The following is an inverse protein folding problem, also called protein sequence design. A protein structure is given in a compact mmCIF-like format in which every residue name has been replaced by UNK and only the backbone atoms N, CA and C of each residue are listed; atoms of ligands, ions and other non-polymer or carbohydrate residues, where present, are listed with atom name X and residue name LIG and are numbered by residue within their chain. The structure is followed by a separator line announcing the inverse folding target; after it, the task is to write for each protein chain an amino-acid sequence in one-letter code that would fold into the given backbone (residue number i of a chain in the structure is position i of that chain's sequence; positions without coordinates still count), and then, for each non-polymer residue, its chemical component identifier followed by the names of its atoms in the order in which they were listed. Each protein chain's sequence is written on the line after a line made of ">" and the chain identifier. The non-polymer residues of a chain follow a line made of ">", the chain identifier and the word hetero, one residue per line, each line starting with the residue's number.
data_IF_971596905133
#
_entry.id   IF_971596905133
#
_cell.length_a   1.000
_cell.length_b   1.000
_cell.length_c   1.000
_cell.angle_alpha   90.00
_cell.angle_beta   90.00
_cell.angle_gamma   90.00
#
_symmetry.space_group_name_H-M   'P 1'
#
loop_
_entity.id
_entity.type
_entity.pdbx_description
1 polymer ?
#
# COMPACT_ATOMS: atom_id res chain seq x y z
N UNK A 1 -12.58 10.88 35.80
CA UNK A 1 -12.61 10.07 35.18
C UNK A 1 -13.86 9.58 34.53
N UNK A 2 -13.75 9.77 32.96
CA UNK A 2 -15.46 9.33 32.25
C UNK A 2 -14.66 8.24 30.95
N UNK A 3 -15.23 7.46 31.16
CA UNK A 3 -15.50 6.32 30.38
C UNK A 3 -16.08 6.75 29.03
N UNK A 4 -15.51 6.65 28.13
CA UNK A 4 -16.21 6.63 27.32
C UNK A 4 -16.12 5.54 26.24
N UNK A 5 -17.09 5.09 26.20
CA UNK A 5 -17.38 3.77 24.79
C UNK A 5 -17.10 3.73 23.49
N UNK A 6 -15.83 2.69 23.36
CA UNK A 6 -15.69 2.74 21.82
C UNK A 6 -16.90 2.15 21.38
N UNK A 7 -17.54 2.69 20.87
CA UNK A 7 -18.76 2.20 19.37
C UNK A 7 -17.78 1.94 17.95
N UNK A 8 -18.10 1.05 17.17
CA UNK A 8 -18.20 0.35 16.25
C UNK A 8 -17.34 1.25 15.07
N UNK A 9 -16.51 1.15 14.86
CA UNK A 9 -15.97 0.86 13.51
C UNK A 9 -14.30 0.83 13.78
N UNK A 10 -13.88 -0.37 13.99
CA UNK A 10 -12.20 -0.38 13.32
C UNK A 10 -12.14 -0.86 12.02
N UNK A 11 -12.72 0.67 10.90
CA UNK A 11 -12.07 1.16 9.60
C UNK A 11 -11.03 1.20 9.90
N UNK A 12 -9.93 0.60 9.99
CA UNK A 12 -7.97 1.27 9.94
C UNK A 12 -8.43 2.14 8.92
N UNK A 13 -8.17 3.24 9.08
CA UNK A 13 -8.15 4.41 7.81
C UNK A 13 -7.29 3.73 7.16
N UNK A 14 -7.60 3.31 5.97
CA UNK A 14 -7.10 2.33 4.55
C UNK A 14 -6.62 4.16 4.37
N UNK A 15 -4.97 4.24 4.52
CA UNK A 15 -4.97 5.74 4.06
C UNK A 15 -5.43 5.45 2.42
N UNK A 16 -5.92 6.32 1.82
CA UNK A 16 -6.17 6.67 0.41
C UNK A 16 -4.84 6.84 -0.24
N UNK A 17 -3.65 6.22 -0.23
CA UNK A 17 -2.76 6.12 -0.77
C UNK A 17 -2.88 6.49 -2.46
N UNK A 18 -2.23 8.21 -2.52
CA UNK A 18 -2.25 8.79 -3.76
C UNK A 18 -1.22 8.08 -5.02
N UNK A 19 -1.91 7.96 -5.99
CA UNK A 19 -1.00 7.49 -7.39
C UNK A 19 0.29 7.65 -7.12
N UNK A 20 0.37 9.01 -7.00
CA UNK A 20 2.01 9.26 -6.72
C UNK A 20 2.80 8.05 -5.52
N UNK A 21 2.18 8.31 -4.06
CA UNK A 21 2.92 7.36 -3.19
C UNK A 21 2.78 5.77 -3.41
N UNK A 22 1.78 5.39 -4.14
CA UNK A 22 1.60 3.93 -4.90
C UNK A 22 2.82 3.79 -5.77
N UNK A 23 3.62 5.11 -6.92
CA UNK A 23 4.77 5.03 -7.58
C UNK A 23 5.70 4.66 -6.65
N UNK A 24 6.02 5.60 -5.82
CA UNK A 24 7.04 5.64 -4.95
C UNK A 24 7.57 4.38 -4.10
N UNK A 25 6.41 3.91 -3.82
CA UNK A 25 6.47 2.57 -2.65
C UNK A 25 6.70 1.28 -3.81
N UNK A 26 5.84 1.68 -5.09
CA UNK A 26 6.30 0.26 -6.17
C UNK A 26 7.79 0.60 -6.77
N UNK A 27 8.12 1.81 -6.84
CA UNK A 27 9.81 2.01 -7.41
C UNK A 27 10.81 1.57 -6.51
N UNK A 28 10.62 1.66 -4.90
CA UNK A 28 11.22 1.61 -4.10
C UNK A 28 11.22 -0.16 -4.22
N UNK A 29 10.02 -0.80 -4.11
CA UNK A 29 9.92 -2.46 -3.73
C UNK A 29 10.69 -3.03 -5.43
N UNK A 30 10.71 -2.49 -6.13
CA UNK A 30 10.97 -2.63 -7.48
C UNK A 30 13.52 -2.70 -7.33
N UNK A 31 13.75 -1.65 -6.85
CA UNK A 31 14.75 -1.39 -6.32
C UNK A 31 16.01 -2.50 -5.34
N UNK A 32 14.79 -3.18 -4.29
CA UNK A 32 14.86 -4.06 -3.76
C UNK A 32 14.60 -5.08 -4.28
N UNK A 33 13.96 -5.49 -4.97
CA UNK A 33 13.40 -6.49 -5.56
C UNK A 33 14.27 -6.62 -6.59
N UNK A 34 15.51 -5.92 -7.32
CA UNK A 34 16.63 -5.93 -8.53
C UNK A 34 18.04 -6.12 -7.35
N UNK A 35 17.98 -5.72 -6.54
CA UNK A 35 18.88 -6.01 -5.29
C UNK A 35 19.18 -8.03 -4.60
N UNK A 36 17.77 -8.70 -5.53
CA UNK A 36 17.69 -10.10 -4.73
C UNK A 36 16.50 -10.01 -3.96
N UNK A 37 15.93 -9.20 -3.63
CA UNK A 37 14.67 -9.57 -2.69
C UNK A 37 13.22 -9.76 -3.29
N UNK A 38 13.39 -11.30 -3.41
CA UNK A 38 12.31 -12.13 -4.10
C UNK A 38 10.64 -11.83 -3.59
N UNK A 39 10.74 -11.19 -2.62
CA UNK A 39 9.62 -10.65 -2.11
C UNK A 39 9.28 -9.51 -2.60
N UNK A 40 10.33 -8.29 -2.49
CA UNK A 40 10.00 -7.24 -3.15
C UNK A 40 9.52 -7.08 -4.31
N UNK A 41 10.04 -8.05 -5.25
CA UNK A 41 9.47 -7.85 -6.79
C UNK A 41 8.12 -8.71 -6.86
N UNK A 42 7.92 -9.32 -5.85
CA UNK A 42 6.17 -9.70 -5.87
C UNK A 42 5.25 -8.27 -5.77
N UNK A 43 6.04 -7.85 -5.03
CA UNK A 43 5.09 -6.50 -3.63
C UNK A 43 5.06 -5.45 -5.01
N UNK A 44 5.99 -5.33 -5.91
CA UNK A 44 6.09 -4.02 -6.74
C UNK A 44 5.19 -4.60 -7.94
N UNK A 45 4.99 -5.98 -8.28
CA UNK A 45 4.18 -6.39 -9.30
C UNK A 45 2.50 -6.30 -8.94
N UNK A 46 2.42 -6.12 -7.72
CA UNK A 46 1.00 -6.81 -7.18
C UNK A 46 0.74 -4.85 -7.18
N UNK A 47 1.44 -4.10 -6.88
CA UNK A 47 1.70 -2.68 -6.86
C UNK A 47 0.88 -1.94 -8.28
N UNK A 48 1.74 -2.43 -9.05
CA UNK A 48 1.51 -2.06 -10.28
C UNK A 48 0.52 -2.60 -10.84
N UNK A 49 -0.07 -3.79 -10.99
CA UNK A 49 -1.48 -4.31 -11.28
C UNK A 49 -2.54 -3.50 -10.69
N UNK A 50 -1.97 -3.24 -9.26
CA UNK A 50 -3.13 -2.43 -8.18
C UNK A 50 -3.55 -0.90 -9.08
N UNK A 51 -2.40 -0.39 -9.77
CA UNK A 51 -2.30 0.94 -10.21
C UNK A 51 -3.07 0.65 -11.43
N UNK A 52 -3.24 -0.06 -12.72
CA UNK A 52 -3.52 -0.56 -13.46
C UNK A 52 -5.30 -0.40 -13.44
N UNK A 53 -5.48 -1.25 -12.37
CA UNK A 53 -6.81 -1.04 -12.71
C UNK A 53 -7.36 0.22 -11.69
N UNK A 54 -7.22 1.24 -11.43
CA UNK A 54 -7.27 2.43 -10.77
C UNK A 54 -7.38 3.40 -12.41
N UNK A 55 -6.46 3.30 -13.28
CA UNK A 55 -6.56 3.91 -14.44
C UNK A 55 -7.41 3.61 -15.24
N UNK A 56 -8.60 2.57 -14.98
CA UNK A 56 -9.37 2.39 -16.10
C UNK A 56 -10.86 3.10 -15.63
#
# INVERSE_FOLDING_TARGET
>A
MKVVKMKEDNQFAVAALSFTELKVIKDACKLFGDQGSQRAKEIAEHIERAMENISV
#
